data_IF_369548142731
#
_entry.id   IF_369548142731
#
_cell.length_a   1.000
_cell.length_b   1.000
_cell.length_c   1.000
_cell.angle_alpha   90.00
_cell.angle_beta   90.00
_cell.angle_gamma   90.00
#
_symmetry.space_group_name_H-M   'P 1'
#
loop_
_entity.id
_entity.type
_entity.pdbx_description
1 polymer ?
#
# COMPACT_ATOMS: atom_id res chain seq x y z
N UNK A 1 4.41 3.14 40.81
CA UNK A 1 2.05 3.09 41.03
C UNK A 1 2.32 1.74 40.17
N UNK A 2 0.85 0.92 40.29
CA UNK A 2 0.71 -0.22 39.78
C UNK A 2 0.24 0.21 38.02
N UNK A 3 0.67 -0.33 36.93
CA UNK A 3 0.67 -0.37 35.54
C UNK A 3 -0.70 -0.70 35.21
N UNK A 4 -1.26 -2.10 35.48
CA UNK A 4 -2.76 -2.30 35.46
C UNK A 4 -3.17 -2.49 37.20
N UNK A 5 -4.20 -3.24 36.97
CA UNK A 5 -4.86 -3.58 38.00
C UNK A 5 -6.11 -4.78 37.99
N UNK A 6 -6.84 -5.43 38.55
CA UNK A 6 -8.14 -6.15 38.49
C UNK A 6 -8.85 -6.45 39.69
N UNK A 7 -10.09 -6.10 39.90
CA UNK A 7 -10.89 -6.13 40.92
C UNK A 7 -11.76 -7.20 40.61
N UNK A 8 -11.80 -7.99 40.19
CA UNK A 8 -12.38 -9.41 39.25
C UNK A 8 -13.88 -8.92 37.99
N UNK A 9 -13.91 -7.53 38.09
CA UNK A 9 -15.14 -7.27 37.25
C UNK A 9 -14.25 -6.46 36.18
N UNK A 10 -13.13 -5.01 36.33
CA UNK A 10 -12.89 -4.14 35.87
C UNK A 10 -11.16 -4.38 35.43
N UNK A 11 -10.71 -4.25 34.30
CA UNK A 11 -9.42 -4.34 34.38
C UNK A 11 -9.21 -2.73 34.57
N UNK A 12 -8.19 -2.42 34.78
CA UNK A 12 -7.90 -0.98 35.00
C UNK A 12 -5.84 -0.98 34.04
N UNK A 13 -5.80 0.09 33.16
CA UNK A 13 -4.41 0.07 32.57
C UNK A 13 -4.18 1.53 32.79
N UNK A 14 -3.04 1.95 33.34
CA UNK A 14 -2.29 2.99 33.03
C UNK A 14 -2.29 3.40 31.34
N UNK A 15 -2.31 4.34 31.40
CA UNK A 15 -1.59 5.56 30.15
C UNK A 15 -1.10 4.59 29.27
N UNK A 16 0.13 4.94 30.33
CA UNK A 16 1.74 4.47 29.75
C UNK A 16 1.55 2.66 29.33
N UNK A 17 1.11 2.09 29.44
CA UNK A 17 0.45 0.96 29.12
C UNK A 17 -0.12 0.45 28.49
N UNK A 18 -0.79 1.48 28.62
CA UNK A 18 -2.01 1.38 26.80
C UNK A 18 -1.59 1.88 25.64
N UNK A 19 -0.73 3.11 25.98
CA UNK A 19 0.34 3.57 24.57
C UNK A 19 1.30 2.47 24.27
N UNK A 20 2.32 2.05 25.08
CA UNK A 20 2.71 0.55 24.70
C UNK A 20 2.19 -0.39 23.69
N UNK A 21 1.02 -1.00 24.58
CA UNK A 21 0.02 -2.36 23.84
C UNK A 21 -0.52 -1.67 22.39
N UNK A 22 -0.32 0.10 22.22
CA UNK A 22 -0.66 0.52 20.81
C UNK A 22 0.67 0.67 19.99
N UNK A 23 1.89 1.07 20.33
CA UNK A 23 2.69 1.46 19.61
C UNK A 23 3.10 0.16 18.68
N UNK A 24 3.00 -1.41 19.60
CA UNK A 24 3.36 -2.38 19.05
C UNK A 24 2.59 -2.72 17.43
N UNK A 25 1.55 -2.03 17.31
CA UNK A 25 0.61 -1.74 16.49
C UNK A 25 0.95 -0.86 15.20
N UNK A 26 0.75 0.20 15.92
CA UNK A 26 1.26 1.72 14.93
C UNK A 26 2.77 1.39 14.60
N UNK A 27 3.49 1.06 15.30
CA UNK A 27 4.99 1.37 15.19
C UNK A 27 5.28 0.43 13.56
N UNK A 28 4.62 -0.75 13.51
CA UNK A 28 4.57 -1.59 12.50
C UNK A 28 4.06 -0.98 11.30
N UNK A 29 2.76 -0.37 11.61
CA UNK A 29 1.98 0.37 10.32
C UNK A 29 3.11 1.46 10.09
N UNK A 30 3.80 2.11 10.79
CA UNK A 30 5.28 3.66 10.21
C UNK A 30 5.73 2.92 9.62
N UNK A 31 6.48 1.40 10.08
CA UNK A 31 7.30 0.88 9.78
C UNK A 31 6.74 0.54 8.14
N UNK A 32 5.50 -0.20 7.43
CA UNK A 32 5.24 -0.22 6.47
C UNK A 32 4.88 0.97 5.80
N UNK A 33 4.70 1.85 5.95
CA UNK A 33 4.52 3.37 5.32
C UNK A 33 5.71 3.95 5.00
N UNK A 34 7.08 3.56 5.84
CA UNK A 34 8.13 4.36 4.99
C UNK A 34 8.60 3.11 4.33
N UNK A 35 8.17 1.83 4.38
CA UNK A 35 8.62 0.95 3.03
C UNK A 35 8.36 1.48 1.77
N UNK A 36 7.04 1.70 1.97
CA UNK A 36 6.34 2.23 0.95
C UNK A 36 6.73 3.28 0.48
N UNK A 37 6.58 4.06 0.77
CA UNK A 37 7.11 5.49 0.91
C UNK A 37 8.56 5.39 -0.16
N UNK A 38 9.70 4.47 0.80
CA UNK A 38 10.91 4.93 -0.03
C UNK A 38 10.79 3.92 -0.99
N UNK A 39 10.17 2.77 -1.64
CA UNK A 39 10.09 2.13 -2.63
C UNK A 39 9.53 2.79 -4.05
N UNK A 40 8.49 3.48 -3.19
CA UNK A 40 8.12 4.13 -4.89
C UNK A 40 8.30 5.81 -4.86
N UNK A 41 9.57 6.09 -4.23
CA UNK A 41 10.27 7.58 -4.37
C UNK A 41 10.12 8.34 -5.53
N UNK A 42 10.55 7.49 -6.34
CA UNK A 42 10.83 7.98 -7.66
C UNK A 42 9.27 8.79 -8.01
N UNK A 43 7.93 7.39 -8.18
CA UNK A 43 6.74 8.03 -8.70
C UNK A 43 6.27 8.66 -7.44
N UNK A 44 6.56 8.76 -6.10
CA UNK A 44 6.02 9.72 -5.13
C UNK A 44 6.54 11.00 -5.27
N UNK A 45 7.58 11.30 -5.19
CA UNK A 45 8.18 12.57 -4.97
C UNK A 45 7.67 13.68 -5.67
N UNK A 46 7.18 14.71 -4.78
CA UNK A 46 6.77 15.96 -5.39
C UNK A 46 5.43 15.55 -5.55
N UNK A 47 4.52 14.38 -5.92
CA UNK A 47 3.35 14.11 -6.06
C UNK A 47 2.65 13.88 -5.32
N UNK A 48 2.75 13.17 -3.97
CA UNK A 48 2.39 12.73 -3.26
C UNK A 48 1.94 13.38 -1.95
N UNK A 49 0.66 14.60 -2.20
CA UNK A 49 0.16 15.85 -1.30
C UNK A 49 -0.47 15.36 -0.24
N UNK A 50 -1.71 14.15 0.00
CA UNK A 50 -2.37 14.29 1.09
C UNK A 50 -2.61 12.98 1.81
N UNK A 51 -2.47 12.51 2.87
CA UNK A 51 -2.60 10.80 4.13
C UNK A 51 -4.46 11.14 3.96
N UNK A 52 -5.22 10.54 3.86
CA UNK A 52 -6.28 10.46 4.35
C UNK A 52 -6.67 9.11 4.80
N UNK A 53 -7.06 9.84 6.69
CA UNK A 53 -6.87 8.72 7.38
C UNK A 53 -7.99 7.78 7.23
N UNK A 54 -8.78 6.58 7.48
CA UNK A 54 -10.26 5.84 6.98
C UNK A 54 -10.20 4.83 7.47
N UNK A 55 -11.32 4.17 7.91
CA UNK A 55 -11.71 2.71 8.98
C UNK A 55 -11.82 3.10 10.69
N UNK A 56 -12.21 2.47 11.38
CA UNK A 56 -12.78 2.66 12.65
C UNK A 56 -11.47 3.04 13.09
N UNK A 57 -10.36 2.62 12.95
CA UNK A 57 -8.97 2.62 13.89
C UNK A 57 -8.71 3.87 13.75
N UNK A 58 -8.56 4.75 12.73
CA UNK A 58 -8.54 6.10 12.09
C UNK A 58 -9.28 7.20 12.63
N UNK A 59 -10.46 6.57 14.01
CA UNK A 59 -10.81 7.11 14.70
C UNK A 59 -9.53 7.21 15.97
N UNK A 60 -8.80 6.84 16.34
CA UNK A 60 -7.85 6.82 17.56
C UNK A 60 -7.14 8.38 17.23
N UNK A 61 -6.93 8.85 18.71
CA UNK A 61 -6.27 10.17 19.01
C UNK A 61 -4.82 9.71 18.60
N UNK A 62 -4.76 8.71 19.36
CA UNK A 62 -3.21 8.31 19.91
C UNK A 62 -2.76 8.08 18.16
N UNK A 63 -3.19 7.07 17.18
CA UNK A 63 -3.06 6.70 15.96
C UNK A 63 -2.42 7.98 15.27
N UNK A 64 -3.95 8.84 15.17
CA UNK A 64 -3.47 10.11 14.66
C UNK A 64 -2.45 11.35 14.87
N UNK A 65 -1.92 11.44 16.08
CA UNK A 65 -1.23 11.60 16.66
C UNK A 65 0.46 11.09 16.23
N UNK A 66 0.71 9.82 16.32
CA UNK A 66 1.73 9.60 16.45
C UNK A 66 2.07 9.42 14.31
N UNK A 67 1.22 9.16 13.45
CA UNK A 67 1.62 9.79 12.31
C UNK A 67 1.70 10.85 11.85
N UNK A 68 0.72 12.10 12.30
CA UNK A 68 1.28 13.09 12.14
C UNK A 68 2.34 13.79 12.42
N UNK A 69 2.68 13.22 13.78
CA UNK A 69 4.15 13.98 14.13
C UNK A 69 5.16 13.19 13.61
N UNK A 70 4.89 12.17 12.52
CA UNK A 70 6.19 11.61 11.61
C UNK A 70 6.03 12.50 10.36
N UNK A 71 4.82 12.56 9.96
CA UNK A 71 4.49 13.19 8.34
C UNK A 71 4.19 14.33 7.72
N UNK A 72 3.60 14.83 9.08
CA UNK A 72 2.49 16.06 8.55
C UNK A 72 3.65 17.45 7.90
N UNK A 73 4.78 17.16 8.29
CA UNK A 73 5.79 18.09 7.97
C UNK A 73 5.85 17.90 5.86
N UNK A 74 5.50 16.84 5.75
CA UNK A 74 5.90 16.42 4.13
C UNK A 74 4.39 16.06 4.00
N UNK A 75 3.28 16.37 4.53
CA UNK A 75 2.05 15.63 3.79
C UNK A 75 1.06 15.72 4.28
N UNK A 76 -0.02 16.41 3.68
CA UNK A 76 -1.17 17.10 4.51
C UNK A 76 -2.41 16.14 4.74
N UNK A 77 -2.35 15.89 5.98
CA UNK A 77 -3.75 14.94 6.67
C UNK A 77 -5.07 15.60 6.78
N UNK A 78 -6.18 13.93 5.78
CA UNK A 78 -7.11 14.80 6.04
C UNK A 78 -8.07 13.40 6.46
N UNK A 79 -8.36 14.20 7.03
CA UNK A 79 -9.13 12.81 8.41
C UNK A 79 -10.95 13.78 8.65
N UNK A 80 -11.52 12.44 8.12
CA UNK A 80 -13.47 12.88 7.90
C UNK A 80 -13.23 12.83 9.60
N UNK A 81 -15.27 13.78 9.36
CA UNK A 81 -15.61 13.42 10.81
C UNK A 81 -15.78 11.80 11.27
N UNK A 82 -16.36 11.00 10.31
CA UNK A 82 -16.88 9.91 10.75
C UNK A 82 -15.87 8.82 9.82
N UNK A 83 -14.23 8.43 10.14
CA UNK A 83 -13.63 8.07 9.51
C UNK A 83 -14.02 6.23 9.36
N UNK A 84 -14.78 6.07 10.62
CA UNK A 84 -15.31 4.14 10.15
C UNK A 84 -16.70 4.45 8.65
N UNK A 85 -17.27 5.28 8.15
CA UNK A 85 -18.01 5.54 7.79
C UNK A 85 -17.51 5.89 6.02
N UNK A 86 -16.49 6.42 6.23
CA UNK A 86 -15.88 7.33 4.90
C UNK A 86 -15.46 6.64 3.44
N UNK A 87 -15.99 4.89 3.58
CA UNK A 87 -15.21 3.95 2.68
C UNK A 87 -17.13 4.24 1.92
N UNK A 88 -17.97 4.20 2.54
CA UNK A 88 -19.23 3.63 2.62
C UNK A 88 -19.73 4.66 1.96
N UNK A 89 -19.70 6.21 2.86
CA UNK A 89 -20.17 7.36 1.90
C UNK A 89 -19.92 7.63 0.79
N UNK A 90 -18.64 7.21 0.17
CA UNK A 90 -17.68 7.09 -0.82
C UNK A 90 -18.79 6.34 -2.04
N UNK A 91 -18.79 5.50 -1.75
CA UNK A 91 -19.70 4.52 -2.62
C UNK A 91 -21.09 4.87 -2.75
N UNK A 92 -21.73 5.34 -2.11
CA UNK A 92 -22.88 6.11 -1.85
C UNK A 92 -23.20 7.28 -2.75
N UNK A 93 -22.12 7.88 -2.56
CA UNK A 93 -22.02 8.93 -3.57
C UNK A 93 -21.27 8.86 -5.41
N UNK A 94 -21.07 8.17 -4.92
CA UNK A 94 -20.13 7.23 -6.45
C UNK A 94 -21.43 6.66 -7.27
N UNK A 95 -22.42 6.30 -6.65
CA UNK A 95 -23.46 5.30 -7.19
C UNK A 95 -24.34 6.94 -7.75
N UNK A 96 -24.43 8.05 -7.03
CA UNK A 96 -25.34 9.12 -7.24
C UNK A 96 -24.76 9.49 -8.51
N UNK A 97 -23.45 9.90 -8.84
CA UNK A 97 -22.82 10.38 -9.65
C UNK A 97 -22.02 9.38 -10.81
N UNK A 98 -22.45 9.23 -11.60
CA UNK A 98 -21.63 8.06 -12.24
C UNK A 98 -20.67 8.56 -13.29
N UNK A 99 -20.59 9.94 -13.50
CA UNK A 99 -19.45 10.42 -14.18
C UNK A 99 -18.54 11.12 -13.02
N UNK A 100 -18.26 10.86 -11.69
CA UNK A 100 -17.42 11.21 -10.53
C UNK A 100 -16.03 10.18 -11.08
N UNK A 101 -16.28 8.87 -11.69
CA UNK A 101 -14.65 7.98 -11.77
C UNK A 101 -14.22 7.98 -13.25
N UNK A 102 -13.47 8.87 -13.52
CA UNK A 102 -13.34 9.02 -15.07
C UNK A 102 -12.21 7.59 -15.28
N UNK A 103 -11.55 6.55 -14.51
CA UNK A 103 -11.01 5.35 -14.67
C UNK A 103 -10.98 4.76 -13.34
N UNK A 104 -10.61 3.58 -13.51
CA UNK A 104 -9.62 2.47 -12.31
C UNK A 104 -8.77 1.64 -13.16
N UNK A 105 -8.06 1.70 -12.06
CA UNK A 105 -6.53 1.14 -12.15
C UNK A 105 -6.91 -0.55 -11.75
N UNK A 106 -6.35 -1.40 -12.08
CA UNK A 106 -6.35 -2.84 -11.70
C UNK A 106 -5.08 -3.52 -10.71
N UNK A 107 -5.47 -3.91 -9.85
CA UNK A 107 -4.64 -4.57 -9.14
C UNK A 107 -3.12 -4.75 -9.27
N UNK A 108 -3.19 -5.69 -10.87
CA UNK A 108 -1.86 -6.31 -10.80
C UNK A 108 -1.95 -5.77 -12.44
N UNK A 109 -0.81 -6.19 -12.91
CA UNK A 109 -0.51 -5.77 -14.67
C UNK A 109 -1.14 -7.60 -14.97
N UNK A 110 -1.52 -7.30 -15.92
CA UNK A 110 -1.78 -8.71 -16.63
C UNK A 110 -0.60 -8.33 -17.97
N UNK A 111 -0.32 -9.62 -18.65
CA UNK A 111 0.48 -9.48 -19.72
C UNK A 111 0.69 -11.27 -20.29
N UNK A 112 0.81 -11.53 -21.47
CA UNK A 112 1.27 -12.48 -22.12
C UNK A 112 1.71 -12.61 -21.93
N UNK A 113 2.97 -14.28 -22.29
CA UNK A 113 4.33 -14.04 -22.64
C UNK A 113 4.31 -14.05 -24.18
N UNK A 114 5.19 -13.23 -24.47
CA UNK A 114 5.55 -13.76 -26.28
C UNK A 114 6.83 -13.82 -26.85
N UNK A 115 7.02 -14.68 -27.28
CA UNK A 115 8.60 -15.18 -28.62
C UNK A 115 8.17 -15.47 -29.76
N UNK A 116 9.36 -14.58 -30.29
CA UNK A 116 9.57 -15.53 -31.93
C UNK A 116 10.04 -16.13 -31.59
N UNK A 117 10.01 -17.56 -32.51
CA UNK A 117 11.32 -18.35 -32.59
C UNK A 117 12.78 -18.38 -33.22
N UNK A 118 13.70 -18.82 -32.46
CA UNK A 118 14.79 -18.18 -32.92
C UNK A 118 15.32 -18.30 -34.33
N UNK A 119 14.39 -19.16 -35.06
CA UNK A 119 14.63 -19.50 -36.45
C UNK A 119 14.00 -17.56 -37.22
N UNK A 120 13.31 -17.29 -36.85
CA UNK A 120 12.23 -16.18 -36.91
C UNK A 120 13.28 -14.72 -36.56
N UNK A 121 13.98 -14.75 -35.36
CA UNK A 121 14.94 -13.93 -34.70
C UNK A 121 16.42 -13.59 -35.68
N UNK A 122 16.51 -15.29 -36.41
CA UNK A 122 17.67 -14.91 -37.46
C UNK A 122 17.20 -14.21 -38.45
N UNK A 123 16.10 -14.59 -39.45
CA UNK A 123 15.77 -14.01 -40.75
C UNK A 123 15.28 -12.44 -40.44
N UNK A 124 14.74 -11.55 -39.25
CA UNK A 124 14.91 -10.64 -39.11
C UNK A 124 16.25 -9.86 -38.95
N UNK A 125 17.44 -10.49 -38.95
CA UNK A 125 19.03 -10.04 -38.86
C UNK A 125 19.26 -9.28 -37.29
N UNK A 126 17.86 -9.96 -36.07
CA UNK A 126 18.68 -9.99 -34.32
C UNK A 126 20.44 -10.28 -34.29
N UNK A 127 20.83 -10.02 -33.53
CA UNK A 127 22.23 -10.32 -33.66
C UNK A 127 22.10 -11.64 -32.75
N UNK A 128 23.09 -12.11 -32.77
CA UNK A 128 23.29 -13.94 -32.16
C UNK A 128 23.47 -13.72 -30.52
N UNK A 129 24.67 -12.99 -30.35
CA UNK A 129 24.68 -12.88 -29.01
C UNK A 129 23.88 -12.06 -28.19
N UNK A 130 22.75 -11.21 -28.98
CA UNK A 130 21.24 -10.53 -28.28
C UNK A 130 20.40 -11.96 -28.37
N UNK A 131 20.61 -13.05 -28.89
CA UNK A 131 19.43 -14.02 -29.09
C UNK A 131 19.63 -15.32 -27.88
N UNK A 132 21.12 -15.14 -27.97
CA UNK A 132 22.10 -16.28 -26.76
C UNK A 132 21.77 -16.07 -25.15
N UNK A 133 21.41 -14.54 -25.02
CA UNK A 133 21.13 -13.76 -24.02
C UNK A 133 19.72 -13.52 -23.62
N UNK A 134 18.97 -13.93 -24.31
CA UNK A 134 17.36 -13.71 -23.93
C UNK A 134 16.74 -14.54 -24.44
N UNK A 135 17.09 -15.76 -24.77
CA UNK A 135 16.50 -16.63 -25.41
C UNK A 135 16.03 -17.74 -23.71
N UNK A 136 14.68 -18.28 -24.24
CA UNK A 136 13.67 -18.85 -23.54
C UNK A 136 13.70 -20.22 -23.55
N UNK A 137 14.13 -21.24 -22.04
CA UNK A 137 13.75 -22.44 -22.00
C UNK A 137 12.57 -22.69 -21.64
N UNK A 138 11.55 -23.41 -22.27
CA UNK A 138 10.60 -23.54 -21.70
C UNK A 138 11.03 -25.14 -20.28
N UNK A 139 10.70 -24.69 -19.36
CA UNK A 139 10.45 -25.39 -17.90
C UNK A 139 9.45 -26.82 -18.23
N UNK A 140 8.21 -26.66 -19.36
CA UNK A 140 7.57 -27.32 -19.64
C UNK A 140 7.66 -28.59 -20.68
N UNK A 141 9.04 -28.24 -21.62
CA UNK A 141 9.37 -29.35 -22.94
C UNK A 141 10.66 -29.25 -23.17
N UNK A 142 11.34 -28.16 -22.09
CA UNK A 142 13.06 -28.13 -22.57
C UNK A 142 13.28 -27.67 -23.82
N UNK A 143 12.72 -27.03 -24.33
CA UNK A 143 12.88 -26.39 -25.86
C UNK A 143 13.41 -25.02 -25.42
N UNK A 144 14.23 -24.52 -26.27
CA UNK A 144 14.68 -23.04 -26.80
C UNK A 144 13.81 -22.22 -27.81
N UNK A 145 13.19 -20.72 -27.03
CA UNK A 145 12.31 -20.19 -27.93
C UNK A 145 13.18 -18.82 -27.96
#
# INVERSE_FOLDING_TARGET
>A
MYRHSYNGTNLYLSNELWMELFDLRIDEIIKKMDKMLNENEKILNEKLKYVCLVGGFSQSRYLQHKLKQKYESKYKFIIPERPILSVIEGAAQLSRIPSFITSRIVKYTYGVDCGISIEKARSHGIDEDYINKHKYISDIDNKEY
#
